data_IF_503931681629
#
_entry.id   IF_503931681629
#
_cell.length_a   1.000
_cell.length_b   1.000
_cell.length_c   1.000
_cell.angle_alpha   90.00
_cell.angle_beta   90.00
_cell.angle_gamma   90.00
#
_symmetry.space_group_name_H-M   'P 1'
#
loop_
_entity.id
_entity.type
_entity.pdbx_description
1 polymer ?
#
# COMPACT_ATOMS: atom_id res chain seq x y z
N UNK A 1 -7.59 31.77 5.07
CA UNK A 1 -7.15 31.48 3.90
C UNK A 1 -5.99 29.88 4.41
N UNK A 2 -6.80 28.64 3.94
CA UNK A 2 -6.11 27.38 4.20
C UNK A 2 -4.83 27.25 3.28
N UNK A 3 -4.06 27.11 3.46
CA UNK A 3 -2.56 26.88 2.70
C UNK A 3 -2.96 25.92 1.91
N UNK A 4 -2.54 26.68 0.77
CA UNK A 4 -1.88 26.18 -0.52
C UNK A 4 -0.97 24.33 -0.38
N UNK A 5 -2.32 23.31 -0.72
CA UNK A 5 -1.01 21.63 -0.62
C UNK A 5 -0.67 21.49 -2.13
N UNK A 6 1.17 21.54 -1.94
CA UNK A 6 1.72 20.66 -2.82
C UNK A 6 2.26 19.53 -2.82
N UNK A 7 1.80 18.13 -3.35
CA UNK A 7 1.62 16.85 -3.22
C UNK A 7 2.86 16.60 -4.21
N UNK A 8 3.96 16.02 -3.92
CA UNK A 8 4.77 15.20 -4.46
C UNK A 8 4.66 14.16 -4.37
N UNK A 9 5.07 13.54 -5.74
CA UNK A 9 5.34 11.97 -5.67
C UNK A 9 5.93 11.32 -7.26
N UNK A 10 6.71 10.15 -7.23
CA UNK A 10 6.95 9.66 -8.08
C UNK A 10 5.83 8.66 -8.68
N UNK A 11 5.05 8.40 -8.01
CA UNK A 11 4.29 6.99 -8.30
C UNK A 11 2.83 7.73 -8.26
N UNK A 12 2.39 7.69 -9.50
CA UNK A 12 1.33 8.29 -9.63
C UNK A 12 0.07 7.62 -11.12
N UNK A 13 -1.18 7.55 -10.70
CA UNK A 13 -1.66 6.53 -12.11
C UNK A 13 -1.29 7.52 -13.16
N UNK A 14 -0.91 6.54 -14.49
CA UNK A 14 -1.72 5.21 -14.86
C UNK A 14 0.04 4.35 -14.22
N UNK A 15 0.33 4.85 -13.66
CA UNK A 15 1.53 3.82 -13.05
C UNK A 15 1.41 3.00 -11.48
N UNK A 16 0.92 2.01 -11.56
CA UNK A 16 0.17 1.10 -10.25
C UNK A 16 1.38 0.75 -9.05
N UNK A 17 0.73 1.42 -8.15
CA UNK A 17 2.26 1.04 -6.29
C UNK A 17 1.01 1.52 -5.57
N UNK A 18 1.18 1.15 -4.08
CA UNK A 18 0.70 1.51 -3.14
C UNK A 18 0.82 2.77 -2.86
N UNK A 19 1.85 3.62 -3.05
CA UNK A 19 2.23 4.80 -3.00
C UNK A 19 1.32 5.90 -4.17
N UNK A 20 1.58 5.10 -5.25
CA UNK A 20 0.90 5.97 -5.90
C UNK A 20 -0.93 5.91 -6.01
N UNK A 21 -1.34 4.74 -5.42
CA UNK A 21 -2.92 4.80 -5.21
C UNK A 21 -2.59 5.78 -3.74
N UNK A 22 -2.41 5.41 -2.95
CA UNK A 22 -2.36 6.37 -1.56
C UNK A 22 -2.36 8.11 -2.08
N UNK A 23 -1.21 8.32 -3.12
CA UNK A 23 -1.36 9.90 -3.71
C UNK A 23 -2.26 10.53 -4.19
N UNK A 24 -2.76 9.63 -4.98
CA UNK A 24 -4.20 9.51 -5.78
C UNK A 24 -5.34 9.95 -4.84
N UNK A 25 -5.38 9.06 -4.56
CA UNK A 25 -7.06 9.03 -3.12
C UNK A 25 -6.72 9.87 -2.39
N UNK A 26 -5.94 10.16 -1.55
CA UNK A 26 -5.50 11.47 -0.78
C UNK A 26 -5.81 12.58 -1.30
N UNK A 27 -5.18 13.13 -2.58
CA UNK A 27 -5.27 13.71 -2.93
C UNK A 27 -6.73 14.45 -3.75
N UNK A 28 -7.28 13.37 -4.55
CA UNK A 28 -8.82 13.33 -4.67
C UNK A 28 -10.05 13.81 -3.52
N UNK A 29 -9.65 13.28 -1.93
CA UNK A 29 -10.41 13.41 -1.39
C UNK A 29 -10.07 14.51 -0.21
N UNK A 30 -8.64 14.89 -0.37
CA UNK A 30 -8.47 16.33 0.09
C UNK A 30 -9.27 17.21 -1.14
N UNK A 31 -9.48 17.62 -2.48
CA UNK A 31 -9.83 18.20 -3.62
C UNK A 31 -11.30 18.45 -3.42
N UNK A 32 -12.15 17.28 -3.06
CA UNK A 32 -13.54 17.42 -2.75
C UNK A 32 -14.00 17.84 -1.29
N UNK A 33 -13.04 17.81 -0.93
CA UNK A 33 -13.01 18.44 0.75
C UNK A 33 -12.93 20.16 0.19
N UNK A 34 -12.97 20.73 -0.68
CA UNK A 34 -12.33 22.37 -1.16
C UNK A 34 -11.16 22.24 -0.49
N UNK A 35 -10.19 21.39 -0.43
CA UNK A 35 -8.80 22.30 -0.34
C UNK A 35 -8.07 22.20 -1.79
N UNK A 36 -7.31 23.09 -1.30
CA UNK A 36 -6.24 24.14 -2.33
C UNK A 36 -5.64 22.96 -3.08
N UNK A 37 -5.13 22.47 -3.56
CA UNK A 37 -4.55 20.80 -3.74
C UNK A 37 -3.56 21.02 -4.94
N UNK A 38 -2.16 20.71 -5.17
CA UNK A 38 -1.81 20.45 -6.77
C UNK A 38 -1.19 19.36 -6.74
N UNK A 39 -0.97 18.35 -7.41
CA UNK A 39 0.08 17.36 -7.20
C UNK A 39 1.29 17.70 -8.56
N UNK A 40 2.15 17.04 -7.80
CA UNK A 40 3.51 17.24 -8.76
C UNK A 40 3.67 15.72 -9.17
N UNK A 41 3.85 15.05 -10.15
CA UNK A 41 3.81 14.14 -10.62
C UNK A 41 5.01 13.40 -11.97
N UNK A 42 5.56 12.56 -11.95
CA UNK A 42 6.01 12.27 -13.34
C UNK A 42 5.52 12.63 -14.76
N UNK A 43 6.28 12.52 -15.62
CA UNK A 43 5.74 12.69 -17.21
C UNK A 43 4.57 11.84 -17.47
N UNK A 44 3.59 12.03 -18.17
CA UNK A 44 3.28 10.99 -18.71
C UNK A 44 1.61 10.45 -17.23
N UNK A 45 1.85 10.94 -16.28
CA UNK A 45 0.83 11.25 -15.11
C UNK A 45 -0.49 11.23 -15.40
N UNK A 46 -1.22 10.56 -16.07
CA UNK A 46 -2.84 11.11 -16.55
C UNK A 46 -3.64 10.71 -15.96
N UNK A 47 -4.39 11.96 -15.60
CA UNK A 47 -5.70 11.64 -14.90
C UNK A 47 -6.72 12.64 -15.50
N UNK A 48 -7.72 12.61 -16.21
CA UNK A 48 -8.92 13.20 -16.50
C UNK A 48 -9.70 14.13 -15.83
N UNK A 49 -9.82 14.01 -14.33
CA UNK A 49 -10.65 14.62 -13.36
C UNK A 49 -10.00 15.20 -12.10
N UNK A 50 -9.06 15.29 -11.88
CA UNK A 50 -8.14 15.63 -11.14
C UNK A 50 -7.74 16.82 -10.54
N UNK A 51 -7.75 17.18 -9.63
CA UNK A 51 -7.13 18.35 -9.04
C UNK A 51 -6.14 18.70 -9.74
N UNK A 52 -5.30 20.04 -9.80
CA UNK A 52 -4.63 20.60 -11.20
C UNK A 52 -3.51 19.98 -10.66
N UNK A 53 -2.94 18.78 -11.77
CA UNK A 53 -2.31 17.79 -11.84
C UNK A 53 -0.96 19.13 -12.54
N UNK A 54 0.53 19.36 -11.67
CA UNK A 54 1.63 19.09 -12.58
C UNK A 54 2.42 18.36 -12.94
N UNK A 55 2.74 18.18 -14.57
CA UNK A 55 4.01 17.31 -14.78
C UNK A 55 5.09 17.51 -14.62
N UNK A 56 6.07 17.07 -13.77
CA UNK A 56 7.61 17.36 -13.87
C UNK A 56 7.69 16.47 -15.27
N UNK A 57 8.74 17.42 -16.20
CA UNK A 57 9.28 16.96 -16.84
C UNK A 57 10.79 15.81 -16.42
N UNK A 58 10.73 15.51 -15.39
CA UNK A 58 11.33 14.29 -15.18
C UNK A 58 10.95 13.00 -14.80
N UNK A 59 11.75 11.66 -15.59
CA UNK A 59 10.95 10.36 -16.03
C UNK A 59 10.76 9.64 -14.68
N UNK A 60 10.65 10.24 -13.37
CA UNK A 60 10.73 9.67 -12.20
C UNK A 60 11.13 8.57 -11.78
N UNK A 61 12.77 9.02 -11.95
CA UNK A 61 13.87 7.78 -11.93
C UNK A 61 14.27 8.58 -10.35
N UNK A 62 14.51 8.04 -9.64
CA UNK A 62 15.90 7.67 -8.55
C UNK A 62 17.00 8.30 -8.34
N UNK A 63 17.47 9.02 -9.79
CA UNK A 63 18.53 9.41 -10.05
C UNK A 63 19.22 10.48 -9.23
N UNK A 64 20.50 11.22 -8.85
CA UNK A 64 21.06 12.29 -8.51
C UNK A 64 20.49 13.65 -9.08
N UNK A 65 20.37 13.38 -10.57
CA UNK A 65 19.89 14.36 -11.75
C UNK A 65 18.62 14.34 -11.19
N UNK A 66 17.29 13.76 -11.63
CA UNK A 66 16.30 14.04 -11.22
C UNK A 66 15.82 14.02 -9.29
N UNK A 67 16.78 14.11 -8.84
CA UNK A 67 16.31 14.36 -7.36
C UNK A 67 16.90 15.87 -7.68
N UNK A 68 17.83 16.65 -7.84
CA UNK A 68 18.14 18.39 -8.57
C UNK A 68 17.35 18.78 -9.16
N UNK A 69 16.42 18.02 -10.59
CA UNK A 69 15.63 18.76 -10.84
C UNK A 69 14.37 19.03 -10.44
N UNK A 70 13.69 17.97 -9.56
CA UNK A 70 12.81 17.96 -8.57
C UNK A 70 13.16 19.13 -7.58
N UNK A 71 14.19 19.74 -6.93
CA UNK A 71 14.73 20.83 -5.98
C UNK A 71 14.77 21.94 -7.06
N UNK A 72 15.15 22.16 -8.10
CA UNK A 72 15.15 23.22 -9.07
C UNK A 72 13.67 24.00 -9.00
N UNK A 73 13.31 22.82 -9.30
CA UNK A 73 11.36 23.24 -9.29
C UNK A 73 10.99 23.19 -8.78
N UNK A 74 11.06 22.89 -7.13
CA UNK A 74 10.26 23.45 -5.68
C UNK A 74 10.72 24.70 -5.98
N UNK A 75 11.81 25.44 -5.83
CA UNK A 75 12.72 26.37 -5.52
C UNK A 75 11.94 27.36 -6.14
N UNK A 76 11.22 27.08 -7.41
CA UNK A 76 10.63 28.31 -8.44
C UNK A 76 9.37 28.72 -7.90
N UNK A 77 9.03 27.90 -6.69
CA UNK A 77 7.32 27.94 -6.26
C UNK A 77 8.00 28.85 -4.89
N UNK A 78 9.32 28.42 -3.89
CA UNK A 78 9.71 29.45 -2.95
C UNK A 78 9.87 30.83 -3.69
N UNK A 79 10.29 30.94 -4.40
CA UNK A 79 10.55 32.20 -5.07
C UNK A 79 9.30 32.86 -4.86
N UNK A 80 8.47 32.71 -4.90
CA UNK A 80 7.12 33.65 -5.07
C UNK A 80 6.46 34.48 -3.85
N UNK A 81 6.88 34.86 -3.52
CA UNK A 81 7.00 36.25 -2.00
C UNK A 81 5.85 35.63 -1.38
N UNK A 82 4.64 36.05 -2.24
CA UNK A 82 2.63 35.81 -1.41
C UNK A 82 2.65 34.35 -1.32
N UNK A 83 3.03 33.42 -1.10
CA UNK A 83 2.33 32.33 -0.55
C UNK A 83 2.27 31.27 0.50
N UNK A 84 2.27 31.09 1.33
CA UNK A 84 2.23 30.25 2.00
C UNK A 84 1.94 28.93 1.65
N UNK A 85 2.44 27.46 1.87
CA UNK A 85 1.83 26.14 1.09
C UNK A 85 2.72 25.51 1.83
N UNK A 86 2.05 24.29 1.93
CA UNK A 86 2.07 23.25 2.53
C UNK A 86 3.07 22.20 1.58
N UNK A 87 4.10 21.26 1.21
CA UNK A 87 5.03 20.55 0.55
C UNK A 87 4.80 19.14 1.26
N UNK A 88 3.97 18.08 1.07
CA UNK A 88 3.97 17.04 1.46
C UNK A 88 4.66 16.29 0.31
N UNK A 89 5.68 15.26 0.93
CA UNK A 89 6.56 14.39 0.09
C UNK A 89 5.71 13.52 0.63
N UNK A 90 5.32 12.68 -0.56
CA UNK A 90 4.03 11.90 0.07
C UNK A 90 5.12 10.19 -0.55
N UNK A 91 5.96 10.05 -0.98
CA UNK A 91 6.46 8.75 -1.44
C UNK A 91 8.36 8.88 -0.77
N UNK A 92 8.74 7.63 -1.26
CA UNK A 92 10.11 6.88 -0.76
C UNK A 92 11.12 7.82 -2.12
N UNK A 93 10.65 7.86 -3.23
CA UNK A 93 11.36 8.34 -4.56
C UNK A 93 11.28 10.28 -3.98
N UNK A 94 10.44 11.08 -3.96
CA UNK A 94 10.67 12.25 -3.57
C UNK A 94 11.06 12.35 -2.06
N UNK A 95 11.02 11.56 -1.06
CA UNK A 95 11.97 11.51 0.37
C UNK A 95 13.05 11.71 -0.32
N UNK A 96 13.83 10.47 -0.84
CA UNK A 96 14.98 10.62 -1.00
C UNK A 96 15.60 11.74 -2.16
N UNK A 97 15.18 12.85 -2.75
CA UNK A 97 15.50 14.39 -3.27
C UNK A 97 15.59 14.98 -2.19
N UNK A 98 14.75 14.77 -1.41
CA UNK A 98 14.98 15.48 0.20
C UNK A 98 16.29 14.81 1.14
N UNK A 99 16.44 13.78 0.67
CA UNK A 99 17.68 13.73 2.38
C UNK A 99 18.67 13.96 1.25
N UNK A 100 18.57 13.91 0.13
CA UNK A 100 19.72 13.98 -0.98
C UNK A 100 20.56 15.88 -1.18
N UNK A 101 19.43 16.32 -1.19
CA UNK A 101 19.45 18.24 -1.60
C UNK A 101 18.52 19.13 -0.67
N UNK A 102 17.68 18.21 0.02
CA UNK A 102 16.63 19.65 0.91
C UNK A 102 17.43 20.34 1.93
N UNK A 103 18.62 20.49 2.05
CA UNK A 103 19.42 21.49 3.01
C UNK A 103 19.30 22.58 2.15
N UNK A 104 19.12 22.70 0.96
CA UNK A 104 19.41 23.76 -0.46
C UNK A 104 18.06 24.36 -0.20
N UNK A 105 17.13 24.09 0.57
CA UNK A 105 15.66 24.53 0.28
C UNK A 105 15.95 25.33 1.21
N UNK A 106 15.31 26.80 1.31
CA UNK A 106 14.56 27.82 2.53
C UNK A 106 14.02 27.11 3.50
N UNK A 107 13.99 27.80 4.81
CA UNK A 107 13.31 27.23 6.02
C UNK A 107 11.68 27.40 6.63
N UNK A 108 11.61 28.26 5.36
CA UNK A 108 10.14 28.95 5.63
C UNK A 108 9.15 28.37 5.45
N UNK A 109 8.88 26.79 4.82
CA UNK A 109 8.11 26.31 4.06
C UNK A 109 7.16 25.04 5.06
N UNK A 110 6.71 24.65 5.43
CA UNK A 110 5.66 23.85 5.90
C UNK A 110 5.67 22.48 5.24
N UNK A 111 6.83 21.51 5.69
CA UNK A 111 7.00 20.28 5.47
C UNK A 111 6.39 18.75 5.26
N UNK A 112 5.63 18.54 5.34
CA UNK A 112 4.99 17.63 5.61
C UNK A 112 5.62 15.77 4.85
N UNK A 113 5.60 14.72 5.70
CA UNK A 113 5.99 13.50 5.04
C UNK A 113 5.02 12.13 4.91
N UNK A 114 5.04 11.46 4.25
CA UNK A 114 4.48 9.92 4.44
C UNK A 114 5.54 8.97 4.17
N UNK A 115 5.62 8.38 5.45
CA UNK A 115 6.33 7.13 5.63
C UNK A 115 5.83 6.18 4.87
N UNK A 116 6.04 4.88 4.33
CA UNK A 116 5.38 3.69 3.88
C UNK A 116 5.82 2.70 4.43
N UNK A 117 6.60 2.73 5.58
CA UNK A 117 7.55 2.00 6.35
C UNK A 117 8.90 1.53 5.37
N UNK A 118 9.15 1.62 4.19
CA UNK A 118 10.57 0.69 3.49
C UNK A 118 11.77 1.63 3.59
N UNK A 119 11.35 3.31 3.83
CA UNK A 119 12.23 4.29 3.99
C UNK A 119 12.88 4.21 4.88
N UNK A 120 12.20 3.50 6.29
CA UNK A 120 13.23 3.46 7.42
C UNK A 120 13.53 2.14 7.64
N UNK A 121 13.62 1.48 6.54
CA UNK A 121 14.35 -0.05 6.54
C UNK A 121 15.51 0.88 5.76
N UNK A 122 16.08 1.18 4.65
CA UNK A 122 16.67 1.49 3.63
C UNK A 122 17.24 2.95 4.19
N UNK A 123 16.89 3.93 4.43
CA UNK A 123 17.93 5.25 4.47
C UNK A 123 18.12 5.12 5.92
N UNK A 124 17.82 4.30 7.04
CA UNK A 124 18.59 4.15 8.52
C UNK A 124 19.54 3.19 8.69
N UNK A 125 19.84 2.58 7.34
CA UNK A 125 21.09 1.45 7.40
C UNK A 125 22.12 2.15 7.20
N UNK A 126 22.27 2.96 6.08
CA UNK A 126 24.11 3.70 5.67
C UNK A 126 23.80 5.10 7.18
N UNK A 127 24.85 5.07 7.65
CA UNK A 127 25.01 6.14 8.46
C UNK A 127 24.57 7.50 8.19
N UNK A 128 25.60 7.86 6.57
CA UNK A 128 25.55 9.07 5.82
C UNK A 128 24.22 9.34 5.59
N UNK A 129 23.58 8.21 4.95
CA UNK A 129 22.21 8.31 4.27
C UNK A 129 21.02 8.68 5.72
N UNK A 130 21.51 8.24 6.64
CA UNK A 130 20.77 8.23 8.33
C UNK A 130 20.75 9.80 8.63
N UNK A 131 22.03 10.11 8.51
CA UNK A 131 22.48 11.66 9.33
C UNK A 131 21.10 12.47 8.19
N UNK A 132 21.44 12.40 6.79
CA UNK A 132 20.90 13.28 5.65
C UNK A 132 19.28 12.85 6.62
N UNK A 133 18.62 11.89 6.50
CA UNK A 133 17.30 11.71 6.63
C UNK A 133 16.75 11.98 7.90
N UNK A 134 17.84 12.19 9.26
CA UNK A 134 17.53 12.76 10.26
C UNK A 134 17.42 14.13 10.34
N UNK A 135 18.14 14.95 9.27
CA UNK A 135 17.90 16.30 9.16
C UNK A 135 17.27 16.72 8.43
N UNK A 136 16.43 15.51 7.58
CA UNK A 136 15.11 16.31 6.79
C UNK A 136 13.95 15.98 7.57
N UNK A 137 13.76 14.57 8.35
CA UNK A 137 13.03 14.63 9.31
C UNK A 137 12.71 15.86 10.52
N UNK A 138 13.68 16.33 10.77
CA UNK A 138 13.91 17.52 11.47
C UNK A 138 13.43 18.86 11.09
N UNK A 139 13.26 18.61 10.16
CA UNK A 139 12.40 20.21 9.25
C UNK A 139 11.53 19.73 8.98
N UNK A 140 10.84 18.92 8.80
CA UNK A 140 9.15 18.19 8.76
C UNK A 140 8.65 18.88 9.93
N UNK A 141 7.49 19.31 9.75
CA UNK A 141 6.69 20.02 10.88
C UNK A 141 5.71 18.66 11.31
N UNK A 142 4.98 17.71 10.14
CA UNK A 142 4.22 16.49 10.72
C UNK A 142 5.18 15.20 9.76
N UNK A 143 5.05 14.11 10.25
CA UNK A 143 5.67 12.58 9.79
C UNK A 143 4.35 12.10 10.27
N UNK A 144 3.82 11.65 8.86
CA UNK A 144 2.63 10.87 9.10
C UNK A 144 3.31 9.36 8.75
N UNK A 145 2.55 8.32 9.31
CA UNK A 145 2.54 6.80 8.96
C UNK A 145 1.50 6.60 9.21
N UNK A 146 1.71 4.85 8.03
CA UNK A 146 0.64 4.26 7.93
C UNK A 146 0.04 3.48 8.92
N UNK A 147 0.88 2.64 9.95
CA UNK A 147 0.91 1.94 10.84
C UNK A 147 1.48 2.34 12.00
N UNK A 148 1.27 0.84 13.07
CA UNK A 148 1.66 0.93 14.21
C UNK A 148 3.07 0.75 14.06
N UNK A 149 3.61 -0.60 12.99
CA UNK A 149 5.07 -0.71 12.84
C UNK A 149 5.79 0.01 12.28
N UNK A 150 5.38 1.16 11.49
CA UNK A 150 5.79 2.32 10.68
C UNK A 150 6.36 3.40 12.03
N UNK A 151 5.56 3.69 12.86
CA UNK A 151 4.77 4.69 14.27
C UNK A 151 6.51 3.85 15.38
N UNK A 152 5.98 2.68 15.34
CA UNK A 152 7.39 2.20 16.44
C UNK A 152 8.42 2.18 16.12
N UNK A 153 8.82 1.78 14.85
CA UNK A 153 10.06 1.65 13.75
C UNK A 153 10.79 3.20 13.44
N UNK A 154 10.27 4.08 13.74
CA UNK A 154 10.11 5.71 13.52
C UNK A 154 10.67 6.17 14.53
N UNK A 155 9.69 5.77 16.01
CA UNK A 155 10.52 6.08 17.28
C UNK A 155 11.66 5.38 18.17
N UNK A 156 11.94 4.64 16.92
CA UNK A 156 13.14 3.72 17.74
C UNK A 156 14.23 4.32 16.53
N UNK A 157 14.07 4.44 15.36
CA UNK A 157 15.28 5.00 14.82
C UNK A 157 15.55 6.69 15.08
N UNK A 158 14.20 7.25 14.77
CA UNK A 158 14.16 8.83 14.95
C UNK A 158 13.30 9.16 16.46
N UNK A 159 14.04 9.60 17.87
CA UNK A 159 13.32 9.62 18.91
C UNK A 159 12.40 11.07 18.59
N UNK A 160 13.73 11.46 18.24
CA UNK A 160 13.24 13.35 18.34
C UNK A 160 12.09 13.41 16.96
N UNK A 161 11.16 12.45 16.52
CA UNK A 161 10.17 12.69 15.92
C UNK A 161 8.73 12.65 16.57
N UNK A 162 8.99 12.21 18.15
CA UNK A 162 7.57 11.48 18.60
C UNK A 162 6.41 12.49 18.37
N UNK A 163 7.22 14.00 18.47
CA UNK A 163 5.71 14.71 18.86
C UNK A 163 5.24 15.50 17.81
N UNK A 164 5.87 14.72 16.21
CA UNK A 164 5.45 15.23 14.96
C UNK A 164 4.57 13.76 14.56
N UNK A 165 4.82 12.66 15.10
CA UNK A 165 4.64 11.93 14.50
C UNK A 165 2.95 11.50 14.59
N UNK A 166 2.21 11.26 13.25
CA UNK A 166 0.96 11.10 13.25
C UNK A 166 0.57 9.43 12.60
N UNK A 167 -0.11 8.52 13.24
CA UNK A 167 -0.29 7.29 13.13
C UNK A 167 -1.61 7.26 11.90
N UNK A 168 -1.90 7.70 11.30
CA UNK A 168 -3.03 7.84 9.83
C UNK A 168 -3.25 6.53 9.17
N UNK A 169 -3.59 5.54 9.16
CA UNK A 169 -4.23 4.06 8.74
C UNK A 169 -4.61 4.78 7.09
N UNK A 170 -4.52 3.84 6.17
CA UNK A 170 -4.76 3.95 4.91
C UNK A 170 -6.54 3.49 4.52
N UNK A 171 -6.94 3.59 3.25
CA UNK A 171 -8.26 2.97 3.14
C UNK A 171 -8.33 2.83 2.24
N UNK A 172 -9.53 1.72 1.68
CA UNK A 172 -9.27 1.27 0.15
C UNK A 172 -9.69 1.96 -0.82
N UNK A 173 -8.62 1.58 -2.07
CA UNK A 173 -8.78 2.17 -3.10
C UNK A 173 -10.77 3.15 -3.40
N UNK A 174 -10.97 3.82 -3.99
CA UNK A 174 -12.11 3.96 -4.62
C UNK A 174 -12.43 3.12 -5.99
N UNK A 175 -11.63 2.36 -6.50
CA UNK A 175 -11.75 2.06 -7.93
C UNK A 175 -12.95 0.87 -7.30
N UNK A 176 -12.72 0.52 -6.04
CA UNK A 176 -13.28 -0.72 -5.32
C UNK A 176 -14.86 -0.28 -5.35
N UNK A 177 -15.60 -0.30 -6.33
CA UNK A 177 -17.07 -0.22 -6.78
C UNK A 177 -17.98 -1.29 -6.10
N UNK A 178 -17.55 -0.66 -4.68
CA UNK A 178 -18.37 -1.87 -3.28
C UNK A 178 -19.43 -1.17 -2.83
N UNK A 179 -20.77 -2.13 -3.06
CA UNK A 179 -21.70 -1.43 -2.17
C UNK A 179 -21.94 -1.59 -0.73
N UNK A 180 -21.98 -1.32 0.03
CA UNK A 180 -21.59 -2.01 1.80
C UNK A 180 -23.01 -2.10 1.84
N UNK A 181 -24.15 -2.01 1.31
CA UNK A 181 -25.24 -2.29 1.46
C UNK A 181 -25.91 -4.12 1.08
N UNK A 182 -24.71 -4.35 0.14
CA UNK A 182 -25.10 -5.78 -0.17
C UNK A 182 -24.05 -6.84 0.66
N UNK A 183 -24.95 -7.43 1.20
CA UNK A 183 -24.06 -8.39 1.85
C UNK A 183 -23.80 -9.70 1.30
N UNK A 184 -22.37 -9.83 1.02
CA UNK A 184 -21.86 -10.46 0.06
C UNK A 184 -22.36 -12.26 0.31
N UNK A 185 -23.41 -12.83 -0.73
CA UNK A 185 -24.07 -14.19 -0.54
C UNK A 185 -22.92 -14.99 -0.98
N UNK A 186 -21.87 -16.05 0.09
CA UNK A 186 -20.93 -16.76 -0.26
C UNK A 186 -21.99 -18.19 -0.83
N UNK A 187 -21.69 -18.47 -2.38
CA UNK A 187 -22.25 -19.43 -2.96
C UNK A 187 -21.53 -20.90 -2.30
N UNK A 188 -22.18 -22.02 -2.62
CA UNK A 188 -21.63 -23.23 -2.53
C UNK A 188 -20.92 -23.36 -3.53
N UNK A 189 -19.23 -23.08 -4.50
CA UNK A 189 -19.47 -23.53 -5.35
C UNK A 189 -18.04 -24.42 -5.13
N UNK A 190 -18.21 -25.25 -6.44
CA UNK A 190 -17.37 -26.56 -6.70
C UNK A 190 -16.19 -26.28 -5.93
N UNK A 191 -15.26 -25.11 -6.43
CA UNK A 191 -14.20 -25.19 -7.08
C UNK A 191 -13.98 -23.69 -5.85
N UNK A 192 -13.30 -23.49 -5.27
CA UNK A 192 -12.89 -22.59 -4.06
C UNK A 192 -11.59 -21.38 -4.76
N UNK A 193 -12.36 -20.10 -5.35
CA UNK A 193 -11.89 -19.32 -5.23
C UNK A 193 -10.55 -18.70 -4.28
N UNK A 194 -9.21 -18.70 -4.50
CA UNK A 194 -8.43 -17.99 -3.67
C UNK A 194 -7.50 -16.61 -4.50
N UNK A 195 -7.86 -15.43 -3.98
CA UNK A 195 -7.54 -14.74 -4.87
C UNK A 195 -6.12 -13.81 -3.74
N UNK A 196 -4.94 -13.62 -4.83
CA UNK A 196 -4.10 -13.06 -4.25
C UNK A 196 -3.56 -11.91 -5.21
N UNK A 197 -3.87 -10.36 -4.63
CA UNK A 197 -3.50 -9.37 -5.83
C UNK A 197 -2.37 -8.57 -5.21
N UNK A 198 -1.21 -8.25 -5.89
CA UNK A 198 0.18 -7.78 -5.68
C UNK A 198 0.94 -7.69 -6.50
N UNK A 199 2.06 -7.42 -7.25
CA UNK A 199 3.27 -7.54 -7.67
C UNK A 199 3.60 -8.80 -7.61
N UNK A 200 4.06 -9.56 -8.40
CA UNK A 200 5.06 -11.20 -8.47
C UNK A 200 6.37 -10.75 -8.27
N UNK A 201 6.40 -11.04 -6.63
CA UNK A 201 7.83 -10.74 -6.42
C UNK A 201 7.91 -11.48 -4.85
N UNK A 202 9.13 -11.44 -4.41
CA UNK A 202 9.38 -12.25 -3.17
C UNK A 202 8.71 -11.74 -2.03
N UNK A 203 8.60 -10.54 -1.66
CA UNK A 203 8.33 -9.61 -0.35
C UNK A 203 6.83 -10.25 -0.72
N UNK A 204 6.05 -9.97 -1.35
CA UNK A 204 4.81 -10.55 -1.97
C UNK A 204 4.48 -12.12 -1.30
N UNK A 205 5.29 -12.70 -0.91
CA UNK A 205 5.23 -14.15 -0.58
C UNK A 205 4.44 -15.27 -1.96
N UNK A 206 3.81 -15.28 -2.69
CA UNK A 206 3.01 -15.80 -3.68
C UNK A 206 3.51 -17.33 -3.29
N UNK A 207 4.89 -17.77 -3.28
CA UNK A 207 5.45 -18.85 -2.94
C UNK A 207 5.15 -19.55 -1.82
N UNK A 208 5.17 -18.56 -0.67
CA UNK A 208 4.82 -19.22 1.00
C UNK A 208 3.40 -19.54 0.51
N UNK A 209 2.75 -18.59 -0.29
CA UNK A 209 0.99 -19.25 -0.03
C UNK A 209 0.72 -20.45 -0.79
N UNK A 210 1.70 -20.73 -1.92
CA UNK A 210 1.48 -22.14 -2.80
C UNK A 210 2.33 -23.20 -2.79
N UNK A 211 3.15 -23.22 -1.53
CA UNK A 211 3.87 -24.22 -0.54
C UNK A 211 2.95 -24.58 0.69
N UNK A 212 2.18 -23.37 1.18
CA UNK A 212 1.24 -23.89 2.12
C UNK A 212 0.03 -24.98 1.86
N UNK A 213 -0.79 -24.42 0.45
CA UNK A 213 -1.73 -24.85 -0.29
C UNK A 213 -1.24 -26.39 -0.92
N UNK A 214 -0.25 -26.46 -1.48
CA UNK A 214 0.14 -28.07 -1.95
C UNK A 214 0.69 -28.75 -0.65
N UNK A 215 0.57 -28.65 1.03
CA UNK A 215 0.55 -29.04 1.71
C UNK A 215 -0.62 -29.98 2.31
N UNK A 216 -1.80 -29.26 1.89
CA UNK A 216 -3.35 -29.75 1.76
C UNK A 216 -3.22 -30.77 1.43
N UNK A 217 -4.29 -32.08 1.82
CA UNK A 217 -4.70 -33.17 0.78
C UNK A 217 -4.98 -32.85 -0.41
N UNK A 218 -4.80 -34.02 -1.23
CA UNK A 218 -4.67 -33.62 -2.68
C UNK A 218 -6.09 -33.56 -2.96
N UNK A 219 -7.27 -34.70 -2.26
CA UNK A 219 -8.27 -33.94 -2.69
C UNK A 219 -9.14 -32.68 -2.29
N UNK A 220 -8.58 -32.04 -1.19
CA UNK A 220 -9.18 -30.69 -1.04
C UNK A 220 -7.92 -29.66 -2.71
N UNK A 221 -6.67 -30.24 -2.74
CA UNK A 221 -6.17 -29.34 -3.56
C UNK A 221 -6.95 -29.08 -5.18
N UNK A 222 -7.61 -30.14 -5.76
CA UNK A 222 -8.16 -30.49 -6.44
C UNK A 222 -9.80 -29.30 -6.49
N UNK A 223 -10.41 -29.30 -5.20
CA UNK A 223 -11.28 -27.82 -5.32
C UNK A 223 -11.11 -26.82 -5.47
N UNK A 224 -9.54 -26.33 -5.10
CA UNK A 224 -8.84 -24.81 -5.17
C UNK A 224 -8.11 -24.67 -6.18
N UNK A 225 -8.88 -23.18 -6.72
CA UNK A 225 -8.01 -22.21 -8.13
C UNK A 225 -7.35 -21.24 -7.42
N UNK A 226 -6.36 -20.76 -7.20
CA UNK A 226 -5.66 -19.86 -6.95
C UNK A 226 -5.31 -18.54 -7.82
N UNK A 227 -5.63 -17.79 -8.06
CA UNK A 227 -5.44 -16.68 -8.40
C UNK A 227 -4.72 -15.23 -8.43
N UNK A 228 -3.55 -15.61 -8.89
CA UNK A 228 -2.30 -14.44 -8.85
C UNK A 228 -2.39 -13.04 -9.72
N UNK A 229 -2.85 -11.87 -9.51
CA UNK A 229 -2.75 -10.99 -10.11
C UNK A 229 -2.13 -9.89 -9.86
N UNK A 230 -1.07 -9.47 -10.82
CA UNK A 230 -0.20 -8.08 -10.48
C UNK A 230 0.93 -8.30 -11.70
N UNK A 231 1.52 -7.42 -11.88
CA UNK A 231 2.72 -7.26 -12.58
C UNK A 231 4.17 -8.02 -12.34
N UNK A 232 4.75 -8.85 -12.99
CA UNK A 232 6.07 -9.46 -12.62
C UNK A 232 6.97 -8.64 -13.09
N UNK A 233 7.56 -8.43 -12.03
CA UNK A 233 8.80 -7.81 -11.55
C UNK A 233 10.19 -8.34 -10.87
N UNK A 234 9.72 -9.91 -10.74
CA UNK A 234 11.37 -10.84 -10.76
C UNK A 234 10.78 -11.86 -11.37
N UNK A 235 11.46 -12.32 -12.65
CA UNK A 235 11.18 -12.99 -13.55
C UNK A 235 12.16 -14.24 -12.78
N UNK A 236 12.97 -15.09 -12.00
CA UNK A 236 13.25 -15.78 -11.49
C UNK A 236 12.65 -15.94 -10.17
N UNK A 237 11.57 -15.04 -9.55
CA UNK A 237 10.82 -15.67 -8.88
C UNK A 237 9.03 -16.26 -9.64
N UNK A 238 9.18 -15.33 -10.24
CA UNK A 238 7.52 -15.94 -11.40
C UNK A 238 8.10 -17.42 -11.55
N UNK A 239 9.61 -17.68 -12.06
CA UNK A 239 9.62 -19.24 -12.73
C UNK A 239 9.34 -20.02 -11.67
N UNK A 240 9.78 -19.88 -10.24
CA UNK A 240 9.55 -20.47 -8.91
C UNK A 240 8.22 -21.04 -9.24
N UNK A 241 7.40 -19.74 -8.92
CA UNK A 241 6.05 -20.24 -9.27
C UNK A 241 5.35 -20.89 -9.80
N UNK A 242 5.56 -21.12 -11.11
CA UNK A 242 5.58 -21.68 -12.22
C UNK A 242 5.72 -23.35 -12.00
N UNK A 243 7.14 -23.61 -11.75
CA UNK A 243 7.76 -24.77 -11.25
C UNK A 243 6.74 -25.60 -9.70
N UNK A 244 6.59 -24.62 -9.02
CA UNK A 244 5.88 -24.98 -8.20
C UNK A 244 3.99 -25.22 -8.27
N UNK A 245 3.54 -24.54 -9.32
CA UNK A 245 2.31 -24.52 -10.04
C UNK A 245 2.05 -26.22 -10.74
N UNK A 246 3.29 -26.76 -11.20
CA UNK A 246 3.32 -28.00 -11.87
C UNK A 246 3.23 -29.21 -11.09
N UNK A 247 3.17 -29.01 -9.73
CA UNK A 247 3.13 -29.87 -8.47
C UNK A 247 2.17 -29.71 -7.59
N UNK A 248 1.41 -28.64 -8.23
CA UNK A 248 -0.26 -28.36 -7.06
C UNK A 248 -1.20 -29.14 -7.76
N UNK A 249 -2.02 -29.96 -6.85
CA UNK A 249 -3.26 -30.53 -7.73
C UNK A 249 -4.55 -29.94 -8.04
N UNK A 250 -4.52 -28.26 -7.80
CA UNK A 250 -5.20 -27.47 -8.15
C UNK A 250 -5.34 -27.11 -9.19
N UNK A 251 -5.92 -25.78 -9.17
CA UNK A 251 -5.85 -25.13 -10.40
C UNK A 251 -5.20 -23.79 -10.12
N UNK A 252 -4.90 -22.69 -10.65
CA UNK A 252 -3.50 -21.86 -10.73
C UNK A 252 -3.35 -20.58 -12.01
N UNK A 253 -4.04 -19.77 -11.83
CA UNK A 253 -4.00 -19.03 -12.92
C UNK A 253 -3.58 -17.35 -12.00
N UNK A 254 -1.88 -17.13 -13.28
CA UNK A 254 -1.08 -15.81 -13.36
C UNK A 254 -1.57 -14.95 -14.29
N UNK A 255 -2.55 -13.47 -13.89
CA UNK A 255 -3.02 -12.75 -14.90
C UNK A 255 -1.92 -11.73 -15.35
N UNK A 256 -0.89 -11.63 -14.64
CA UNK A 256 -0.25 -10.06 -14.46
C UNK A 256 -1.27 -8.97 -14.58
N UNK A 257 -1.01 -7.52 -14.93
CA UNK A 257 -1.34 -6.80 -14.80
C UNK A 257 -2.73 -6.61 -15.56
N UNK A 258 -3.99 -6.28 -14.92
CA UNK A 258 -5.08 -6.60 -15.76
C UNK A 258 -5.63 -4.87 -15.38
N UNK A 259 -7.04 -4.98 -16.01
CA UNK A 259 -7.96 -3.63 -16.05
C UNK A 259 -8.76 -3.33 -14.67
N UNK A 260 -8.48 -2.23 -13.90
CA UNK A 260 -9.84 -2.28 -12.79
C UNK A 260 -11.02 -2.81 -12.99
N UNK A 261 -11.33 -3.47 -13.99
CA UNK A 261 -12.67 -3.51 -13.85
C UNK A 261 -12.51 -5.46 -13.76
N UNK A 262 -11.77 -5.94 -14.55
CA UNK A 262 -11.14 -7.38 -14.53
C UNK A 262 -10.97 -7.44 -12.93
N UNK A 263 -10.05 -6.92 -12.39
CA UNK A 263 -9.56 -6.67 -11.11
C UNK A 263 -10.78 -6.82 -9.63
N UNK A 264 -11.83 -5.92 -10.10
CA UNK A 264 -13.12 -5.67 -9.46
C UNK A 264 -13.66 -7.37 -9.74
N UNK A 265 -14.19 -8.22 -10.63
CA UNK A 265 -14.76 -8.55 -10.90
C UNK A 265 -13.78 -9.98 -10.05
N UNK A 266 -12.66 -10.03 -10.43
CA UNK A 266 -11.90 -11.00 -9.45
C UNK A 266 -11.94 -11.00 -7.95
N UNK A 267 -12.18 -9.69 -7.35
CA UNK A 267 -12.58 -9.44 -6.13
C UNK A 267 -13.96 -10.52 -5.49
N UNK A 268 -15.14 -9.62 -6.76
CA UNK A 268 -16.15 -10.20 -6.35
C UNK A 268 -16.63 -11.45 -6.71
N UNK A 269 -15.66 -12.60 -7.36
CA UNK A 269 -15.84 -13.95 -7.66
C UNK A 269 -14.96 -14.89 -6.81
N UNK A 270 -14.24 -14.35 -5.55
CA UNK A 270 -13.34 -15.23 -5.23
C UNK A 270 -13.93 -15.36 -3.86
N UNK A 271 -13.87 -16.75 -2.97
CA UNK A 271 -14.13 -16.50 -1.87
C UNK A 271 -13.26 -16.33 -0.37
N UNK A 272 -11.61 -16.13 -0.58
CA UNK A 272 -10.37 -15.92 0.50
C UNK A 272 -10.20 -14.98 -0.46
N UNK A 273 -9.55 -13.84 0.33
CA UNK A 273 -8.06 -13.40 -0.61
C UNK A 273 -6.83 -13.86 0.57
N UNK A 274 -5.91 -14.44 -0.18
CA UNK A 274 -4.36 -14.36 0.85
C UNK A 274 -3.04 -13.71 0.33
N UNK A 275 -3.03 -12.85 0.55
CA UNK A 275 -1.41 -12.04 1.03
C UNK A 275 -0.50 -13.00 2.15
N UNK A 276 0.74 -13.26 1.80
CA UNK A 276 1.45 -13.53 2.43
C UNK A 276 3.06 -13.40 2.15
N UNK A 277 2.81 -11.49 2.66
CA UNK A 277 4.20 -11.21 2.59
C UNK A 277 5.34 -11.26 3.56
N UNK A 278 6.61 -11.12 3.16
CA UNK A 278 7.58 -11.18 3.72
C UNK A 278 8.51 -9.99 3.98
N UNK A 279 9.30 -10.50 5.14
CA UNK A 279 10.34 -9.09 5.24
C UNK A 279 11.29 -8.90 4.22
N UNK A 280 11.76 -8.41 3.68
CA UNK A 280 13.32 -8.34 2.83
C UNK A 280 14.10 -7.27 3.40
N UNK A 281 15.17 -7.41 3.63
CA UNK A 281 16.67 -6.61 3.88
C UNK A 281 15.84 -5.15 3.72
N UNK A 282 15.70 -4.68 2.79
CA UNK A 282 15.08 -2.79 2.60
C UNK A 282 13.99 -2.96 2.09
N UNK A 283 13.12 -4.09 2.33
CA UNK A 283 11.43 -3.94 2.06
C UNK A 283 10.68 -4.25 3.03
N UNK A 284 9.92 -4.10 3.26
CA UNK A 284 8.08 -4.51 4.21
C UNK A 284 7.27 -3.70 3.42
N UNK A 285 5.46 -5.06 3.94
CA UNK A 285 4.89 -4.13 3.68
C UNK A 285 4.39 -3.77 4.72
N UNK A 286 4.16 -2.07 4.56
CA UNK A 286 4.32 -1.13 4.93
C UNK A 286 2.88 -0.79 6.09
N UNK A 287 1.44 -1.20 4.88
CA UNK A 287 0.36 -1.19 5.25
C UNK A 287 -0.59 -2.53 4.88
N UNK A 288 -0.59 -2.27 3.29
CA UNK A 288 -1.52 -3.42 2.98
C UNK A 288 -2.77 -3.08 2.42
N UNK A 289 -3.08 -1.97 1.46
CA UNK A 289 -4.76 -0.93 1.27
C UNK A 289 -5.35 -2.58 0.47
N UNK A 290 -4.52 -3.26 -0.28
CA UNK A 290 -5.30 -4.36 -0.85
C UNK A 290 -5.88 -5.31 0.22
N UNK A 291 -6.28 -5.62 1.83
CA UNK A 291 -6.12 -6.16 2.55
C UNK A 291 -7.81 -5.47 2.74
N UNK A 292 -7.76 -4.11 2.79
CA UNK A 292 -8.79 -3.04 2.83
C UNK A 292 -9.58 -3.52 2.15
N UNK A 293 -9.23 -3.19 0.62
CA UNK A 293 -9.87 -3.89 -0.90
C UNK A 293 -10.79 -5.09 -0.61
N UNK A 294 -9.92 -5.93 -0.26
CA UNK A 294 -10.64 -7.50 -0.38
C UNK A 294 -11.91 -7.54 0.74
N UNK A 295 -11.42 -6.92 2.00
CA UNK A 295 -12.08 -6.69 3.13
C UNK A 295 -13.59 -5.83 2.79
N UNK A 296 -13.27 -5.13 1.81
CA UNK A 296 -14.92 -4.29 1.51
C UNK A 296 -15.80 -5.35 0.27
N UNK A 297 -14.76 -6.26 -0.64
CA UNK A 297 -15.49 -7.35 -1.52
C UNK A 297 -16.51 -8.67 -0.18
N UNK A 298 -15.93 -7.98 0.84
CA UNK A 298 -16.08 -9.30 2.10
C UNK A 298 -15.61 -10.61 1.92
N UNK A 299 -14.54 -10.63 1.52
CA UNK A 299 -13.26 -11.73 1.34
C UNK A 299 -12.87 -11.99 2.87
N UNK A 300 -12.48 -13.16 3.32
CA UNK A 300 -11.83 -12.84 4.66
C UNK A 300 -10.36 -13.34 4.07
N UNK A 301 -9.60 -13.31 5.26
CA UNK A 301 -8.24 -12.65 4.82
C UNK A 301 -7.61 -13.81 5.57
N UNK A 302 -6.75 -14.01 4.65
CA UNK A 302 -4.99 -15.08 5.07
C UNK A 302 -4.29 -14.49 5.09
N UNK A 303 -3.43 -13.73 5.72
CA UNK A 303 -2.02 -13.10 5.85
C UNK A 303 -1.08 -13.53 6.24
N UNK A 304 0.41 -12.57 6.59
CA UNK A 304 1.32 -13.11 7.65
C UNK A 304 1.36 -11.72 8.42
N UNK A 305 2.36 -12.19 9.63
CA UNK A 305 2.48 -10.79 10.33
C UNK A 305 3.83 -10.17 9.90
N UNK A 306 3.45 -9.51 9.30
CA UNK A 306 4.38 -8.71 8.77
C UNK A 306 4.33 -7.44 8.69
N UNK A 307 5.41 -5.96 9.10
CA UNK A 307 5.20 -4.90 9.17
C UNK A 307 3.98 -3.90 9.62
N UNK A 308 3.13 -3.61 8.29
CA UNK A 308 1.49 -3.51 9.20
C UNK A 308 0.16 -3.78 8.45
N UNK A 309 0.61 -5.28 8.66
CA UNK A 309 -0.50 -5.82 8.10
C UNK A 309 -1.52 -5.91 9.15
N UNK A 310 -0.95 -6.27 10.60
CA UNK A 310 -2.03 -6.29 11.58
C UNK A 310 -2.79 -4.82 11.87
N UNK A 311 -2.45 -3.77 11.23
CA UNK A 311 -3.38 -3.03 11.16
C UNK A 311 -4.24 -2.37 10.34
N UNK A 312 -4.21 -3.56 8.80
CA UNK A 312 -5.12 -3.60 7.75
C UNK A 312 -5.95 -4.89 8.21
N UNK A 313 -5.34 -5.70 9.17
CA UNK A 313 -6.17 -7.30 9.28
C UNK A 313 -6.68 -7.32 10.56
N UNK A 314 -7.17 -7.80 11.38
CA UNK A 314 -7.57 -8.15 12.90
C UNK A 314 -7.76 -9.54 12.61
N UNK A 315 -6.34 -9.62 13.43
CA UNK A 315 -6.65 -11.77 13.63
C UNK A 315 -7.88 -12.02 14.21
N UNK A 316 -8.41 -12.76 13.59
CA UNK A 316 -9.35 -14.09 14.24
C UNK A 316 -10.57 -13.48 13.87
N UNK A 317 -10.64 -12.06 13.22
CA UNK A 317 -12.26 -11.52 13.24
C UNK A 317 -12.05 -11.15 11.57
N UNK A 318 -11.09 -10.50 10.95
CA UNK A 318 -11.40 -10.03 9.70
C UNK A 318 -10.63 -10.79 8.94
N UNK A 319 -9.63 -11.45 9.30
CA UNK A 319 -8.97 -12.87 8.94
C UNK A 319 -7.88 -13.41 9.61
N UNK A 320 -7.29 -14.45 9.25
CA UNK A 320 -6.36 -15.13 10.31
C UNK A 320 -4.67 -14.70 9.64
N UNK A 321 -3.98 -14.50 10.70
CA UNK A 321 -3.00 -14.19 10.67
C UNK A 321 -2.29 -15.05 11.21
N UNK A 322 -0.37 -15.45 10.06
CA UNK A 322 0.57 -16.09 10.14
C UNK A 322 2.02 -15.99 11.01
N UNK A 323 2.43 -16.45 11.62
CA UNK A 323 4.11 -16.35 11.67
C UNK A 323 4.87 -16.68 10.14
N UNK A 324 4.86 -15.91 9.24
CA UNK A 324 5.79 -15.79 7.82
C UNK A 324 7.42 -17.22 7.99
N UNK A 325 7.54 -17.45 8.81
CA UNK A 325 8.47 -18.87 9.27
C UNK A 325 7.99 -20.29 9.76
N UNK A 326 6.80 -19.87 9.80
CA UNK A 326 5.42 -21.36 10.24
C UNK A 326 4.54 -21.43 9.38
N UNK A 327 5.45 -21.97 8.86
CA UNK A 327 4.75 -23.29 7.32
C UNK A 327 3.92 -23.53 7.59
N UNK A 328 3.34 -24.05 8.55
CA UNK A 328 2.55 -25.12 9.45
C UNK A 328 1.08 -24.11 9.89
N UNK A 329 1.52 -22.94 9.96
CA UNK A 329 0.29 -21.99 10.90
C UNK A 329 -0.33 -21.40 9.18
N UNK A 330 0.43 -21.19 8.26
CA UNK A 330 -0.62 -20.81 7.03
C UNK A 330 -0.91 -21.60 6.80
N UNK A 331 -0.70 -23.17 6.51
CA UNK A 331 -1.79 -24.39 6.47
C UNK A 331 -2.73 -24.50 7.02
N UNK A 332 -2.53 -24.78 8.41
CA UNK A 332 -3.77 -24.24 9.09
C UNK A 332 -4.85 -23.36 8.96
N UNK A 333 -4.32 -22.30 8.47
CA UNK A 333 -5.23 -21.04 7.97
C UNK A 333 -5.79 -21.53 7.17
N UNK A 334 -5.33 -22.09 5.98
CA UNK A 334 -5.75 -22.17 4.76
C UNK A 334 -7.20 -23.09 5.04
N UNK A 335 -6.83 -24.32 5.77
CA UNK A 335 -7.76 -25.17 6.07
C UNK A 335 -8.86 -24.98 6.75
N UNK A 336 -8.64 -24.02 7.58
CA UNK A 336 -9.70 -23.36 8.50
C UNK A 336 -11.10 -22.77 7.26
N UNK A 337 -9.89 -21.92 6.88
CA UNK A 337 -10.98 -21.18 6.09
C UNK A 337 -11.83 -22.02 4.86
N UNK A 338 -10.71 -23.06 4.25
CA UNK A 338 -11.38 -23.85 2.96
C UNK A 338 -12.85 -24.59 3.57
N UNK A 339 -12.59 -25.14 4.46
CA UNK A 339 -13.68 -26.03 5.35
C UNK A 339 -14.53 -25.19 5.70
N UNK A 340 -14.49 -24.46 6.33
CA UNK A 340 -15.47 -23.65 7.09
C UNK A 340 -16.50 -22.26 6.80
N UNK A 341 -17.42 -22.39 6.34
CA UNK A 341 -17.93 -21.48 4.94
C UNK A 341 -18.40 -20.42 6.70
N UNK A 342 -18.82 -21.22 7.76
CA UNK A 342 -19.47 -19.99 8.84
C UNK A 342 -18.42 -19.36 9.16
N UNK A 343 -17.14 -19.35 8.85
CA UNK A 343 -16.27 -19.14 9.60
C UNK A 343 -15.97 -17.82 8.32
N UNK A 344 -15.92 -18.31 7.67
CA UNK A 344 -15.55 -17.37 6.46
C UNK A 344 -16.61 -16.41 6.24
N UNK A 345 -18.31 -16.51 6.12
CA UNK A 345 -19.25 -15.55 6.23
C UNK A 345 -19.40 -14.36 7.97
N UNK A 346 -18.77 -14.95 8.76
CA UNK A 346 -18.55 -14.00 10.02
C UNK A 346 -17.52 -13.42 9.82
N UNK A 347 -16.23 -14.07 8.97
CA UNK A 347 -14.97 -12.52 8.70
C UNK A 347 -15.48 -12.01 7.84
N UNK A 348 -16.34 -12.72 6.51
CA UNK A 348 -16.26 -11.44 5.75
C UNK A 348 -17.23 -10.35 6.02
N UNK A 349 -18.72 -10.37 7.04
CA UNK A 349 -18.96 -9.36 7.33
C UNK A 349 -18.55 -8.56 8.41
N UNK A 350 -17.67 -9.13 9.11
CA UNK A 350 -16.46 -7.96 10.12
C UNK A 350 -15.70 -6.96 9.30
N UNK A 351 -15.59 -8.37 8.35
CA UNK A 351 -14.45 -7.04 7.02
C UNK A 351 -14.58 -5.83 6.37
N UNK A 352 -16.11 -5.96 6.37
CA UNK A 352 -16.83 -5.20 5.64
C UNK A 352 -17.08 -4.02 6.19
N UNK A 353 -17.23 -4.25 7.49
CA UNK A 353 -17.53 -3.01 8.68
C UNK A 353 -16.06 -2.59 8.97
N UNK A 354 -15.16 -3.20 8.77
CA UNK A 354 -13.96 -3.03 9.14
C UNK A 354 -13.53 -2.16 7.89
N UNK A 355 -13.34 -2.10 6.92
CA UNK A 355 -13.46 -1.55 5.61
C UNK A 355 -13.58 -0.06 5.83
N UNK A 356 -15.15 -0.26 5.83
CA UNK A 356 -16.31 1.20 5.82
C UNK A 356 -15.81 2.12 7.05
N UNK A 357 -15.37 1.42 8.04
CA UNK A 357 -14.76 2.82 8.50
C UNK A 357 -13.12 3.64 8.21
N UNK A 358 -12.56 2.74 7.24
CA UNK A 358 -11.59 3.19 6.55
C UNK A 358 -11.64 4.24 5.66
N UNK A 359 -12.18 5.43 5.09
CA UNK A 359 -12.35 6.40 4.34
C UNK A 359 -11.30 7.86 3.79
N UNK A 360 -11.17 8.00 2.79
CA UNK A 360 -10.36 8.87 2.43
C UNK A 360 -10.34 10.26 2.54
N UNK A 361 -11.62 10.55 2.90
CA UNK A 361 -12.02 11.70 2.98
C UNK A 361 -11.60 12.11 4.68
N UNK A 362 -12.00 11.23 5.55
CA UNK A 362 -12.00 11.10 7.00
C UNK A 362 -10.17 10.98 7.32
N UNK A 363 -9.37 10.26 6.54
CA UNK A 363 -8.05 10.44 6.49
C UNK A 363 -7.55 12.04 6.05
N UNK A 364 -8.09 12.48 4.54
CA UNK A 364 -8.07 14.07 4.24
C UNK A 364 -7.75 14.86 5.34
N UNK A 365 -9.01 14.81 6.11
CA UNK A 365 -8.98 15.81 6.68
C UNK A 365 -8.08 16.20 8.49
N UNK A 366 -8.05 14.26 8.81
CA UNK A 366 -6.88 14.22 9.73
C UNK A 366 -5.50 14.93 9.54
N UNK A 367 -5.20 14.46 8.17
CA UNK A 367 -3.92 14.75 7.16
C UNK A 367 -3.63 16.41 6.90
N UNK A 368 -4.64 16.77 6.50
CA UNK A 368 -4.85 17.99 6.30
C UNK A 368 -6.16 19.63 7.08
N UNK A 369 -5.83 19.16 8.63
CA UNK A 369 -6.59 19.86 9.14
C UNK A 369 -7.41 21.23 8.80
N UNK A 370 -6.80 21.73 8.55
CA UNK A 370 -6.54 23.41 8.22
C UNK A 370 -6.84 23.65 6.64
N UNK A 371 -7.80 23.03 5.99
CA UNK A 371 -8.04 22.78 4.65
C UNK A 371 -10.18 23.01 4.64
#
# INVERSE_FOLDING_TARGET
MADKIILLTHEYPPIRGGAGVYCHELAMAAFELGARIEVVAPKGSIYHQDPKLRELTWEGSQSWISSLRLLFFIRKFYNRKDKKFLLHVADMGVCKAFIRFGFLLPRQNRIMVTIHGSELLKFTRNPIERFFFHLFLRKCETIHVLSKFNYEKCSEFCPFTISKLKLIPGAPSRVVNYDPQKARILEDTKILQILCVGRIHPRKGQVLLLRAASMLPIALQSKIQINFIGPIKDKRYHQKILSLSDKFNGKIKIMGDISETELSAFYKNSDIFCLTPNTLKDSVEGFGFVYLEASAYGLPIIATRVGGVEDAVLDGETGLLSNPEKLDELKRNLLRLIENKKLRTEMSMRGQKWSAQHTWSKIAEEIYPDT
#
